data_IF_362055947989
#
_entry.id   IF_362055947989
#
_cell.length_a   1.000
_cell.length_b   1.000
_cell.length_c   1.000
_cell.angle_alpha   90.00
_cell.angle_beta   90.00
_cell.angle_gamma   90.00
#
_symmetry.space_group_name_H-M   'P 1'
#
loop_
_entity.id
_entity.type
_entity.pdbx_description
1 polymer ?
#
# COMPACT_ATOMS: atom_id res chain seq x y z
N UNK A 1 -38.53 -39.24 19.37
CA UNK A 1 -36.88 -38.93 19.17
C UNK A 1 -36.33 -38.55 18.23
N UNK A 2 -36.60 -38.31 17.30
CA UNK A 2 -36.05 -37.80 15.62
C UNK A 2 -36.56 -36.37 15.58
N UNK A 3 -37.52 -35.61 15.84
CA UNK A 3 -37.96 -34.58 15.67
C UNK A 3 -37.04 -33.61 16.73
N UNK A 4 -36.77 -34.08 17.82
CA UNK A 4 -35.13 -33.03 18.78
C UNK A 4 -34.53 -32.80 18.24
N UNK A 5 -33.52 -33.66 17.54
CA UNK A 5 -32.53 -33.34 17.05
C UNK A 5 -32.26 -32.81 15.51
N UNK A 6 -33.20 -32.79 14.83
CA UNK A 6 -33.38 -32.05 13.78
C UNK A 6 -33.15 -30.35 13.90
N UNK A 7 -33.69 -29.52 14.91
CA UNK A 7 -34.25 -28.34 15.69
C UNK A 7 -32.40 -28.23 16.16
N UNK A 8 -32.04 -29.36 16.65
CA UNK A 8 -30.46 -28.81 17.55
C UNK A 8 -28.97 -28.58 16.05
N UNK A 9 -28.96 -29.15 14.91
CA UNK A 9 -28.67 -29.07 13.85
C UNK A 9 -29.00 -27.68 12.96
N UNK A 10 -30.01 -26.95 13.18
CA UNK A 10 -30.06 -25.80 12.10
C UNK A 10 -29.48 -24.65 13.38
N UNK A 11 -29.56 -24.74 14.80
CA UNK A 11 -28.76 -23.88 15.39
C UNK A 11 -27.26 -23.75 15.66
N UNK A 12 -26.59 -24.60 14.56
CA UNK A 12 -24.71 -24.65 15.05
C UNK A 12 -24.28 -24.07 13.76
N UNK A 13 -25.16 -23.75 12.32
CA UNK A 13 -24.67 -23.12 11.22
C UNK A 13 -25.02 -21.20 11.31
N UNK A 14 -25.64 -20.80 12.61
CA UNK A 14 -25.32 -19.76 12.75
C UNK A 14 -23.55 -18.99 13.07
N UNK A 15 -23.10 -19.40 13.33
CA UNK A 15 -21.49 -18.93 13.47
C UNK A 15 -20.68 -18.06 12.41
N UNK A 16 -21.59 -16.91 12.87
CA UNK A 16 -20.71 -15.55 12.24
C UNK A 16 -20.41 -15.78 10.80
N UNK A 17 -20.96 -15.69 9.98
CA UNK A 17 -20.66 -15.10 8.87
C UNK A 17 -20.23 -13.86 8.88
N UNK A 18 -18.97 -13.43 8.88
CA UNK A 18 -18.44 -12.28 9.01
C UNK A 18 -18.41 -12.32 7.36
N UNK A 19 -19.98 -11.66 6.71
CA UNK A 19 -19.59 -10.71 5.65
C UNK A 19 -18.74 -9.63 5.10
N UNK A 20 -17.38 -10.27 5.50
CA UNK A 20 -16.34 -9.20 4.64
C UNK A 20 -17.27 -8.95 3.14
N UNK A 21 -17.28 -7.66 2.98
CA UNK A 21 -17.89 -7.14 1.82
C UNK A 21 -16.99 -7.61 0.80
N UNK A 22 -17.50 -8.19 -0.30
CA UNK A 22 -16.89 -8.69 -1.53
C UNK A 22 -16.04 -7.42 -2.09
N UNK A 23 -14.91 -7.89 -1.75
CA UNK A 23 -13.69 -6.41 -2.15
C UNK A 23 -14.10 -6.04 -3.93
N UNK A 24 -14.23 -5.09 -4.33
CA UNK A 24 -14.78 -4.21 -5.91
C UNK A 24 -13.50 -5.27 -6.45
N UNK A 25 -13.41 -5.95 -7.15
CA UNK A 25 -12.07 -6.00 -8.42
C UNK A 25 -11.13 -5.03 -8.92
N UNK A 26 -12.82 -4.07 -9.55
CA UNK A 26 -12.58 -2.73 -9.97
C UNK A 26 -11.30 -1.62 -8.96
N UNK A 27 -12.08 -1.84 -8.09
CA UNK A 27 -11.51 -0.79 -6.59
C UNK A 27 -10.14 -1.09 -6.20
N UNK A 28 -9.71 -2.75 -6.34
CA UNK A 28 -8.16 -2.94 -6.15
C UNK A 28 -7.48 -2.58 -7.49
N UNK A 29 -8.20 -3.33 -8.55
CA UNK A 29 -6.75 -2.61 -9.61
C UNK A 29 -7.00 -1.25 -9.94
N UNK A 30 -7.78 -0.44 -9.28
CA UNK A 30 -7.70 1.18 -9.22
C UNK A 30 -6.26 1.30 -8.08
N UNK A 31 -5.95 0.73 -7.14
CA UNK A 31 -5.57 0.71 -5.87
C UNK A 31 -4.31 0.52 -6.70
N UNK A 32 -3.89 -0.81 -7.31
CA UNK A 32 -2.89 -1.23 -7.97
C UNK A 32 -2.70 -0.48 -8.55
N UNK A 33 -2.94 -0.05 -9.54
CA UNK A 33 -2.21 1.11 -10.33
C UNK A 33 -1.79 2.45 -9.80
N UNK A 34 -2.67 3.18 -8.55
CA UNK A 34 -1.67 4.11 -8.07
C UNK A 34 -0.74 3.97 -7.47
N UNK A 35 -0.32 2.62 -7.08
CA UNK A 35 0.70 1.99 -6.35
C UNK A 35 1.95 2.11 -7.38
N UNK A 36 1.30 1.47 -8.08
CA UNK A 36 2.40 1.45 -9.62
C UNK A 36 2.93 3.12 -10.37
N UNK A 37 2.06 3.60 -9.97
CA UNK A 37 2.29 5.28 -10.39
C UNK A 37 2.97 5.90 -9.25
N UNK A 38 3.10 5.61 -8.13
CA UNK A 38 4.14 6.26 -7.07
C UNK A 38 5.46 5.13 -7.18
N UNK A 39 5.59 4.20 -6.95
CA UNK A 39 6.88 3.49 -7.70
C UNK A 39 7.59 3.35 -8.63
N UNK A 40 6.71 3.75 -9.97
CA UNK A 40 7.60 4.51 -11.48
C UNK A 40 8.23 5.76 -11.07
N UNK A 41 7.03 6.75 -10.14
CA UNK A 41 7.70 8.15 -9.72
C UNK A 41 8.92 7.98 -8.97
N UNK A 42 8.78 7.56 -8.23
CA UNK A 42 10.31 6.80 -6.78
C UNK A 42 11.57 6.72 -7.60
N UNK A 43 11.04 5.25 -8.56
CA UNK A 43 12.02 4.88 -9.32
C UNK A 43 12.86 5.90 -10.29
N UNK A 44 12.19 6.63 -10.96
CA UNK A 44 12.67 7.57 -11.78
C UNK A 44 13.40 8.98 -10.75
N UNK A 45 13.50 9.27 -10.20
CA UNK A 45 14.17 9.96 -8.74
C UNK A 45 14.90 9.15 -8.35
N UNK A 46 15.03 7.99 -7.95
CA UNK A 46 15.89 6.95 -7.32
C UNK A 46 17.46 7.21 -8.04
N UNK A 47 17.35 7.10 -9.74
CA UNK A 47 18.32 7.51 -11.03
C UNK A 47 18.55 8.67 -11.33
N UNK A 48 18.32 9.68 -10.10
CA UNK A 48 19.11 11.00 -10.61
C UNK A 48 20.62 10.70 -10.93
N UNK A 49 20.76 10.46 -11.95
CA UNK A 49 22.72 10.47 -12.36
C UNK A 49 23.39 11.91 -11.57
N UNK A 50 24.44 11.23 -11.25
CA UNK A 50 25.40 12.22 -10.48
C UNK A 50 25.81 12.37 -8.90
N UNK A 51 24.72 12.03 -7.66
CA UNK A 51 24.27 11.61 -6.67
C UNK A 51 25.46 10.69 -5.43
N UNK A 52 26.37 9.93 -6.54
CA UNK A 52 27.42 8.86 -5.77
C UNK A 52 28.11 9.65 -4.68
N UNK A 53 28.00 10.90 -4.42
CA UNK A 53 28.30 11.86 -3.02
C UNK A 53 27.06 12.50 -2.13
N UNK A 54 25.95 11.72 -2.15
CA UNK A 54 24.44 12.06 -1.87
C UNK A 54 23.87 11.12 -0.80
N UNK A 55 23.92 11.28 0.62
CA UNK A 55 23.37 10.56 1.61
C UNK A 55 22.28 9.64 1.07
N UNK A 56 22.05 8.89 1.11
CA UNK A 56 21.33 7.74 0.51
C UNK A 56 19.78 8.57 0.96
N UNK A 57 19.75 8.61 2.28
CA UNK A 57 18.64 9.46 3.11
C UNK A 57 17.98 10.64 2.34
N UNK A 58 18.95 11.71 1.78
CA UNK A 58 18.67 12.91 1.75
C UNK A 58 18.22 12.69 0.19
N UNK A 59 18.31 11.58 -0.53
CA UNK A 59 18.03 11.45 -2.05
C UNK A 59 17.11 10.41 -1.89
N UNK A 60 16.40 9.98 -1.09
CA UNK A 60 15.39 9.40 -0.65
C UNK A 60 13.96 10.34 -0.28
N UNK A 61 14.52 11.14 0.52
CA UNK A 61 13.58 12.11 1.01
C UNK A 61 13.17 13.06 -0.26
N UNK A 62 14.25 13.40 -0.45
CA UNK A 62 14.05 14.28 -1.98
C UNK A 62 12.82 13.69 -3.35
N UNK A 63 13.40 12.10 -3.09
CA UNK A 63 12.36 11.47 -4.30
C UNK A 63 11.17 11.36 -3.75
N UNK A 64 10.77 11.45 -2.47
CA UNK A 64 9.04 11.35 -1.63
C UNK A 64 8.33 12.82 -1.80
N UNK A 65 9.48 13.64 -1.66
CA UNK A 65 8.99 15.11 -2.21
C UNK A 65 8.51 15.34 -3.49
N UNK A 66 9.54 14.75 -4.51
CA UNK A 66 8.54 14.87 -6.10
C UNK A 66 7.69 14.01 -6.25
N UNK A 67 7.80 13.11 -5.66
CA UNK A 67 6.76 12.19 -6.00
C UNK A 67 5.19 12.26 -5.13
N UNK A 68 4.90 13.59 -4.84
CA UNK A 68 4.07 13.66 -3.44
C UNK A 68 2.60 13.44 -4.17
N UNK A 69 2.73 14.20 -5.03
CA UNK A 69 1.27 14.07 -6.38
C UNK A 69 0.73 12.70 -6.20
N UNK A 70 1.46 11.79 -6.23
CA UNK A 70 1.03 10.24 -6.62
C UNK A 70 0.92 9.71 -5.12
N UNK A 71 1.82 9.70 -4.14
CA UNK A 71 1.71 9.90 -3.01
C UNK A 71 0.11 10.48 -2.63
N UNK A 72 -0.28 11.62 -2.71
CA UNK A 72 -1.84 11.72 -1.88
C UNK A 72 -2.91 11.56 -3.18
N UNK A 73 -2.67 11.16 -4.44
CA UNK A 73 -3.39 10.20 -5.52
C UNK A 73 -3.68 9.11 -4.66
N UNK A 74 -2.91 8.18 -4.36
CA UNK A 74 -2.73 6.64 -3.71
C UNK A 74 -3.47 7.01 -2.67
N UNK A 75 -3.17 8.04 -1.49
CA UNK A 75 -4.13 8.22 -0.25
C UNK A 75 -5.63 8.10 -1.06
N UNK A 76 -5.52 9.20 -1.84
CA UNK A 76 -7.11 9.65 -2.45
C UNK A 76 -8.15 8.08 -2.50
N UNK A 77 -7.48 7.33 -3.73
CA UNK A 77 -7.70 6.29 -4.13
C UNK A 77 -7.92 5.11 -3.06
N UNK A 78 -7.18 4.53 -2.33
CA UNK A 78 -7.02 3.79 -1.54
C UNK A 78 -7.69 3.70 0.10
N UNK A 79 -7.85 5.40 0.47
CA UNK A 79 -8.28 5.66 1.58
C UNK A 79 -9.61 6.75 1.59
N UNK A 80 -10.88 6.50 0.95
CA UNK A 80 -12.39 6.47 0.82
C UNK A 80 -12.88 7.11 2.08
N UNK A 81 -12.39 6.33 2.99
CA UNK A 81 -13.03 6.18 4.66
C UNK A 81 -11.93 7.40 5.73
N UNK A 82 -11.16 8.31 4.97
CA UNK A 82 -10.14 9.52 5.32
C UNK A 82 -9.29 8.95 6.32
N UNK A 83 -9.41 7.01 7.06
CA UNK A 83 -8.69 7.22 8.29
C UNK A 83 -7.32 7.61 7.97
N UNK A 84 -6.51 8.59 9.11
CA UNK A 84 -5.52 9.15 9.60
C UNK A 84 -4.53 8.26 9.57
N UNK A 85 -4.72 6.82 9.98
CA UNK A 85 -3.99 5.61 9.82
C UNK A 85 -3.17 5.09 8.90
N UNK A 86 -4.33 4.90 7.73
CA UNK A 86 -4.23 4.41 6.49
C UNK A 86 -3.09 5.58 5.39
N UNK A 87 -3.65 6.96 5.71
CA UNK A 87 -2.61 7.89 5.45
C UNK A 87 -1.11 7.59 5.76
N UNK A 88 -0.75 7.83 7.07
CA UNK A 88 0.23 7.85 7.70
C UNK A 88 1.07 6.72 6.91
N UNK A 89 0.35 5.20 7.10
CA UNK A 89 1.13 4.26 6.80
C UNK A 89 1.84 4.05 5.02
N UNK A 90 0.60 4.87 4.43
CA UNK A 90 0.79 5.18 3.24
C UNK A 90 2.12 5.84 2.26
N UNK A 91 2.13 7.12 3.69
CA UNK A 91 3.22 7.92 3.35
C UNK A 91 4.55 7.54 4.01
N UNK A 92 4.58 6.60 5.05
CA UNK A 92 5.73 5.61 5.26
C UNK A 92 6.21 4.60 4.75
N UNK A 93 5.42 3.75 3.94
CA UNK A 93 6.14 2.64 2.67
C UNK A 93 6.12 3.46 1.90
N UNK A 94 5.77 4.75 1.44
CA UNK A 94 6.45 5.90 0.29
C UNK A 94 7.78 6.02 0.57
N UNK A 95 7.93 6.28 2.06
CA UNK A 95 9.34 7.08 2.32
C UNK A 95 10.46 5.78 2.20
N UNK A 96 9.91 4.50 2.81
CA UNK A 96 11.23 3.21 2.90
C UNK A 96 10.87 2.51 1.34
N UNK A 97 9.91 2.73 0.74
CA UNK A 97 10.28 2.50 -1.10
C UNK A 97 11.37 3.67 -1.76
N UNK A 98 11.21 4.69 -1.26
CA UNK A 98 11.65 5.52 -1.95
C UNK A 98 13.57 5.30 -1.55
N UNK A 99 13.57 4.83 -0.03
CA UNK A 99 15.07 4.61 0.12
C UNK A 99 15.49 3.10 -0.10
N UNK A 100 14.44 2.23 -0.61
CA UNK A 100 14.65 0.84 -1.61
C UNK A 100 15.35 1.12 -2.53
N UNK A 101 14.61 2.05 -3.73
CA UNK A 101 14.90 2.17 -4.67
C UNK A 101 15.99 3.19 -5.10
N UNK A 102 16.71 3.83 -4.04
CA UNK A 102 18.10 4.55 -4.14
C UNK A 102 19.26 3.50 -3.44
N UNK A 103 18.85 2.40 -3.01
CA UNK A 103 19.69 1.54 -2.89
C UNK A 103 19.92 0.66 -3.68
N UNK A 104 18.85 0.19 -4.27
CA UNK A 104 18.80 -0.49 -5.51
C UNK A 104 19.79 0.30 -6.33
N UNK A 105 19.71 1.51 -6.82
CA UNK A 105 20.34 2.18 -7.98
C UNK A 105 21.78 1.87 -7.53
N UNK A 106 22.39 1.96 -6.19
CA UNK A 106 23.63 1.84 -5.98
C UNK A 106 24.20 0.41 -5.63
N UNK A 107 23.39 -0.60 -6.25
CA UNK A 107 23.77 -1.89 -5.95
C UNK A 107 23.51 -2.50 -4.74
N UNK A 108 23.34 -1.73 -3.81
CA UNK A 108 22.96 -2.34 -2.10
C UNK A 108 21.29 -2.62 -2.23
N UNK A 109 21.65 -3.91 -1.76
CA UNK A 109 20.01 -4.39 -1.10
C UNK A 109 19.45 -4.38 0.10
N UNK A 110 18.56 -3.57 -0.21
CA UNK A 110 17.33 -2.80 1.13
C UNK A 110 16.74 -4.23 1.96
N UNK A 111 16.74 -4.16 2.71
CA UNK A 111 15.72 -4.61 3.81
C UNK A 111 14.65 -4.89 3.72
#
# INVERSE_FOLDING_TARGET
MHRAFMLLVLLLTACEGSVFPAEDPGRQAEIKKSYEARDTCLKRHALADGTSGTEPDALAHAATLACQAETDRLVATANTDGDAKVTASIRHDTEFRAMKYVLQTRGLTAF
#
